data_IF_658403880219
#
_entry.id   IF_658403880219
#
_cell.length_a   1.000
_cell.length_b   1.000
_cell.length_c   1.000
_cell.angle_alpha   90.00
_cell.angle_beta   90.00
_cell.angle_gamma   90.00
#
_symmetry.space_group_name_H-M   'P 1'
#
loop_
_entity.id
_entity.type
_entity.pdbx_description
1 polymer ?
#
# COMPACT_ATOMS: atom_id res chain seq x y z
N UNK A 1 9.42 14.29 -34.15
CA UNK A 1 8.90 14.55 -33.00
C UNK A 1 9.64 13.86 -32.28
N UNK A 2 10.29 14.24 -31.42
CA UNK A 2 11.16 13.53 -29.94
C UNK A 2 10.08 13.05 -29.07
N UNK A 3 9.56 11.63 -29.20
CA UNK A 3 8.73 11.57 -27.78
C UNK A 3 10.00 11.53 -26.59
N UNK A 4 9.63 12.43 -25.94
CA UNK A 4 10.34 12.09 -24.60
C UNK A 4 9.79 10.73 -24.01
N UNK A 5 11.07 10.03 -23.43
CA UNK A 5 10.23 8.88 -22.96
C UNK A 5 10.41 9.61 -21.19
N UNK A 6 9.11 9.94 -20.80
CA UNK A 6 8.36 10.03 -19.75
C UNK A 6 9.17 8.27 -19.24
N UNK A 7 10.32 9.11 -17.71
CA UNK A 7 10.80 8.23 -17.07
C UNK A 7 9.57 8.06 -16.08
N UNK A 8 8.58 6.81 -16.74
CA UNK A 8 8.14 6.27 -15.57
C UNK A 8 8.25 5.32 -15.21
N UNK A 9 8.26 4.90 -13.93
CA UNK A 9 8.95 3.77 -13.04
C UNK A 9 7.67 3.05 -12.95
N UNK A 10 7.25 2.21 -13.72
CA UNK A 10 5.60 0.72 -13.23
C UNK A 10 6.74 -0.10 -12.32
N UNK A 11 5.90 -0.81 -11.27
CA UNK A 11 6.41 -2.01 -10.61
C UNK A 11 6.09 -2.01 -9.25
N UNK A 12 4.61 -1.88 -9.03
CA UNK A 12 4.64 -1.54 -7.54
C UNK A 12 3.04 -2.32 -7.57
N UNK A 13 3.33 -3.11 -6.49
CA UNK A 13 2.12 -3.61 -6.08
C UNK A 13 1.90 -3.82 -4.22
N UNK A 14 0.82 -3.24 -3.77
CA UNK A 14 0.72 -3.20 -2.59
C UNK A 14 -0.98 -3.48 -2.49
N UNK A 15 -0.98 -4.62 -1.16
CA UNK A 15 -1.96 -4.83 -0.86
C UNK A 15 -2.48 -4.84 0.62
N UNK A 16 -3.22 -4.66 1.28
CA UNK A 16 -3.92 -3.83 2.63
C UNK A 16 -5.51 -5.29 2.65
N UNK A 17 -5.20 -5.76 3.76
CA UNK A 17 -6.31 -6.64 4.30
C UNK A 17 -6.44 -6.79 5.54
N UNK A 18 -7.65 -6.60 6.26
CA UNK A 18 -8.43 -6.84 7.56
C UNK A 18 -9.02 -7.50 7.33
N UNK A 19 -8.58 -8.49 9.05
CA UNK A 19 -9.66 -9.26 9.46
C UNK A 19 -9.17 -9.80 10.75
N UNK A 20 -10.51 -10.00 11.60
CA UNK A 20 -10.46 -10.50 12.99
C UNK A 20 -9.74 -9.86 14.04
N UNK A 21 -9.25 -8.09 13.70
CA UNK A 21 -8.63 -7.38 14.52
C UNK A 21 -7.71 -6.82 14.05
N UNK A 22 -7.06 -7.65 13.05
CA UNK A 22 -5.55 -7.57 12.05
C UNK A 22 -6.09 -6.84 11.30
N UNK A 23 -4.62 -6.18 10.62
CA UNK A 23 -4.97 -5.54 9.77
C UNK A 23 -3.10 -5.78 8.94
N UNK A 24 -2.99 -6.63 7.47
CA UNK A 24 -1.98 -6.62 7.04
C UNK A 24 -1.61 -6.10 5.78
N UNK A 25 -0.68 -5.49 5.50
CA UNK A 25 -0.15 -4.72 4.72
C UNK A 25 0.87 -5.10 3.63
N UNK A 26 0.91 -5.88 2.46
CA UNK A 26 2.30 -6.80 1.91
C UNK A 26 2.22 -5.56 0.75
N UNK A 27 3.48 -5.68 0.37
CA UNK A 27 3.98 -5.22 -1.06
C UNK A 27 5.20 -6.19 -1.82
N UNK A 28 5.31 -6.37 -3.10
CA UNK A 28 6.25 -6.46 -4.05
C UNK A 28 7.52 -6.04 -4.16
N UNK A 29 8.97 -6.64 -4.73
CA UNK A 29 9.46 -6.09 -4.60
C UNK A 29 10.15 -5.28 -6.37
N UNK A 30 9.73 -5.39 -6.65
CA UNK A 30 10.29 -5.22 -8.12
C UNK A 30 9.94 -3.33 -8.27
N UNK A 31 10.80 -3.20 -8.78
CA UNK A 31 11.23 -1.84 -9.68
C UNK A 31 11.70 -1.90 -11.01
N UNK A 32 10.93 -1.56 -12.13
CA UNK A 32 10.51 -1.32 -13.21
C UNK A 32 10.73 0.02 -14.36
N UNK A 33 11.51 -0.12 -15.39
CA UNK A 33 11.87 1.25 -16.02
C UNK A 33 11.90 0.77 -17.61
N UNK A 34 10.53 1.38 -17.83
CA UNK A 34 10.42 0.79 -19.50
C UNK A 34 10.05 -0.87 -19.07
N UNK A 35 11.37 -1.41 -19.95
CA UNK A 35 11.40 -2.92 -19.95
C UNK A 35 12.20 -3.80 -19.40
N UNK A 36 13.11 -2.87 -18.21
CA UNK A 36 14.05 -3.17 -17.47
C UNK A 36 13.34 -3.44 -16.14
N UNK A 37 13.74 -4.21 -15.35
CA UNK A 37 13.94 -4.92 -14.01
C UNK A 37 14.75 -4.20 -13.51
N UNK A 38 15.09 -3.05 -12.79
CA UNK A 38 16.23 -2.53 -12.30
C UNK A 38 16.47 -3.19 -11.00
N UNK A 39 15.41 -3.35 -9.80
CA UNK A 39 15.58 -4.12 -8.53
C UNK A 39 14.34 -4.88 -8.32
N UNK A 40 14.77 -5.92 -7.56
CA UNK A 40 13.92 -6.94 -7.06
C UNK A 40 13.24 -6.86 -5.92
N UNK A 41 14.00 -6.49 -5.37
CA UNK A 41 13.63 -6.61 -3.42
C UNK A 41 13.88 -5.20 -3.02
N UNK A 42 12.93 -4.23 -3.18
CA UNK A 42 12.66 -2.99 -2.90
C UNK A 42 11.85 -3.08 -1.80
N UNK A 43 12.13 -2.59 -0.80
CA UNK A 43 10.74 -2.20 0.36
C UNK A 43 9.52 -1.44 0.42
N UNK A 44 8.75 -1.44 0.19
CA UNK A 44 7.55 -0.65 -0.46
C UNK A 44 6.55 -0.68 0.81
N UNK A 45 6.31 -1.10 1.63
CA UNK A 45 5.97 -0.94 2.99
C UNK A 45 6.51 -0.93 4.12
N UNK A 46 5.46 -0.07 5.57
CA UNK A 46 6.53 0.63 6.29
C UNK A 46 5.39 0.45 7.31
N UNK A 47 5.95 0.50 8.63
CA UNK A 47 5.76 0.84 10.04
C UNK A 47 5.63 2.39 10.43
N UNK A 48 4.69 3.15 10.85
CA UNK A 48 4.82 4.53 11.31
C UNK A 48 4.02 4.76 12.61
N UNK A 49 4.45 5.63 12.55
CA UNK A 49 3.40 6.26 14.14
C UNK A 49 3.86 4.98 15.40
N UNK A 50 5.18 5.12 15.30
CA UNK A 50 5.62 3.73 16.87
C UNK A 50 4.88 2.38 16.45
N UNK A 51 5.13 1.74 14.94
CA UNK A 51 4.40 1.07 15.06
C UNK A 51 3.27 0.46 15.15
N UNK A 52 2.59 1.51 15.52
CA UNK A 52 1.11 1.43 15.00
C UNK A 52 -0.14 1.54 13.68
N UNK A 53 0.56 2.04 12.69
CA UNK A 53 0.25 2.62 10.97
C UNK A 53 1.00 1.62 10.24
N UNK A 54 0.21 1.04 9.41
CA UNK A 54 1.22 0.49 8.27
C UNK A 54 1.06 1.33 7.38
N UNK A 55 1.49 1.72 6.22
CA UNK A 55 1.68 2.35 4.74
C UNK A 55 2.15 2.12 3.86
N UNK A 56 1.85 1.58 2.87
CA UNK A 56 2.03 0.89 1.16
C UNK A 56 2.36 2.24 0.21
N UNK A 57 2.89 2.53 -0.77
CA UNK A 57 3.12 3.76 -1.52
C UNK A 57 3.32 3.00 -2.87
N UNK A 58 2.24 3.19 -3.70
CA UNK A 58 3.01 3.34 -5.60
C UNK A 58 3.10 4.62 -6.20
N UNK A 59 3.55 4.79 -6.89
CA UNK A 59 4.97 5.70 -7.84
C UNK A 59 6.04 5.77 -7.72
N UNK A 60 6.53 7.29 -7.86
CA UNK A 60 8.34 7.39 -8.30
C UNK A 60 8.90 7.13 -6.69
N UNK A 61 9.80 6.50 -6.18
CA UNK A 61 10.43 6.20 -4.88
C UNK A 61 10.97 7.84 -4.36
N UNK A 62 11.61 8.68 -5.16
CA UNK A 62 11.83 9.74 -4.39
C UNK A 62 10.43 10.19 -3.83
N UNK A 63 9.34 9.91 -4.03
CA UNK A 63 8.02 10.79 -3.82
C UNK A 63 7.67 10.04 -2.64
N UNK A 64 7.96 8.62 -2.53
CA UNK A 64 7.71 7.94 -1.19
C UNK A 64 7.98 8.27 -0.14
N UNK A 65 8.93 8.51 0.08
CA UNK A 65 10.10 9.03 0.96
C UNK A 65 9.32 10.35 1.87
N UNK A 66 9.34 10.88 0.94
CA UNK A 66 8.61 12.43 1.45
C UNK A 66 7.05 12.95 1.74
N UNK A 67 6.41 11.42 0.72
CA UNK A 67 4.89 10.95 1.40
C UNK A 67 5.04 10.45 2.89
N UNK A 68 5.33 9.41 2.46
CA UNK A 68 5.52 8.85 4.55
C UNK A 68 5.95 9.62 5.31
N UNK A 69 7.06 11.08 5.24
CA UNK A 69 7.82 12.09 6.32
C UNK A 69 6.35 12.53 6.62
N UNK A 70 5.57 13.35 5.49
CA UNK A 70 4.43 14.12 5.94
C UNK A 70 3.37 13.24 6.35
N UNK A 71 3.12 12.19 6.41
CA UNK A 71 1.89 11.07 6.90
C UNK A 71 2.34 11.35 8.13
N UNK A 72 3.74 10.75 8.50
CA UNK A 72 3.80 10.10 9.70
C UNK A 72 3.82 11.96 10.57
N UNK A 73 3.72 13.22 10.16
CA UNK A 73 4.17 14.02 11.03
C UNK A 73 2.68 14.37 11.47
N UNK A 74 1.53 13.92 10.40
CA UNK A 74 -0.28 14.19 10.58
C UNK A 74 -0.34 13.01 11.54
N UNK A 75 0.31 12.15 11.77
CA UNK A 75 0.15 10.77 12.52
C UNK A 75 0.26 11.68 14.08
N UNK A 76 1.57 11.79 14.28
CA UNK A 76 2.37 12.54 15.71
C UNK A 76 1.29 13.73 16.09
N UNK A 77 0.74 14.70 14.80
CA UNK A 77 -0.42 15.95 15.25
C UNK A 77 -1.33 15.15 15.55
N UNK A 78 -1.70 14.46 14.99
CA UNK A 78 -3.39 14.29 14.28
C UNK A 78 -3.43 13.08 16.05
N UNK A 79 -2.36 12.31 16.08
CA UNK A 79 -3.24 10.91 16.93
C UNK A 79 -4.18 9.76 16.21
N UNK A 80 -4.46 10.12 15.21
CA UNK A 80 -5.90 9.28 15.09
C UNK A 80 -5.65 8.96 13.37
N UNK A 81 -5.43 8.28 13.03
CA UNK A 81 -5.56 7.44 11.12
C UNK A 81 -6.42 8.79 10.52
N UNK A 82 -7.30 8.29 10.53
CA UNK A 82 -8.45 8.92 9.64
C UNK A 82 -8.51 10.25 9.59
N UNK A 83 -7.83 11.19 10.83
CA UNK A 83 -7.67 12.38 10.70
C UNK A 83 -6.68 13.02 9.92
N UNK A 84 -5.04 12.29 10.50
CA UNK A 84 -3.89 12.67 9.77
C UNK A 84 -4.28 12.01 8.34
N UNK A 85 -4.98 10.88 7.46
CA UNK A 85 -5.28 10.72 6.13
C UNK A 85 -5.97 11.82 5.50
N UNK A 86 -7.05 12.69 6.03
CA UNK A 86 -7.99 13.92 5.62
C UNK A 86 -6.80 14.90 5.50
N UNK A 87 -6.26 15.13 6.94
CA UNK A 87 -4.80 16.38 6.63
C UNK A 87 -3.91 16.24 6.00
N UNK A 88 -3.40 14.58 5.24
CA UNK A 88 -2.31 14.79 4.38
C UNK A 88 -3.10 15.05 2.70
N UNK A 89 -4.74 14.27 2.84
CA UNK A 89 -4.98 14.44 1.10
C UNK A 89 -5.54 16.04 1.18
N UNK A 90 -5.48 17.01 1.86
CA UNK A 90 -5.46 18.18 1.91
C UNK A 90 -4.27 18.93 1.49
N UNK A 91 -3.31 18.39 2.10
CA UNK A 91 -1.87 19.13 1.66
C UNK A 91 -1.30 18.69 0.50
N UNK A 92 -1.67 17.45 -0.02
CA UNK A 92 -1.45 16.69 -1.17
C UNK A 92 -1.93 17.75 -2.47
N UNK A 93 -3.29 17.68 -1.95
CA UNK A 93 -4.06 18.34 -3.23
C UNK A 93 -3.62 19.82 -3.50
N UNK A 94 -3.16 20.76 -2.17
CA UNK A 94 -3.20 22.14 -2.18
C UNK A 94 -1.31 22.19 -2.00
N UNK A 95 -0.24 21.72 -1.96
CA UNK A 95 0.63 21.60 -1.98
C UNK A 95 1.12 22.03 -3.19
N UNK A 96 2.02 23.02 -3.70
CA UNK A 96 2.88 23.03 -5.07
C UNK A 96 3.76 21.89 -5.61
N UNK A 97 4.08 21.72 -4.69
CA UNK A 97 5.23 20.06 -5.07
C UNK A 97 4.33 18.84 -4.76
N UNK A 98 3.70 18.67 -3.75
CA UNK A 98 2.80 17.17 -3.57
C UNK A 98 2.16 17.23 -4.69
N UNK A 99 1.20 18.10 -4.96
CA UNK A 99 0.31 18.10 -6.37
C UNK A 99 0.52 17.45 -7.51
N UNK A 100 1.80 17.70 -7.53
CA UNK A 100 2.13 16.94 -9.12
C UNK A 100 3.11 15.51 -8.90
N UNK A 101 3.05 14.75 -7.78
CA UNK A 101 3.17 13.65 -7.66
C UNK A 101 1.95 12.82 -7.68
N UNK A 102 2.09 11.83 -8.93
CA UNK A 102 1.27 10.99 -9.73
C UNK A 102 1.26 9.47 -8.29
N UNK A 103 0.59 9.20 -7.71
CA UNK A 103 0.96 8.58 -6.63
C UNK A 103 -0.06 7.94 -5.65
N UNK A 104 -0.17 6.69 -5.10
CA UNK A 104 -1.15 6.33 -4.34
C UNK A 104 -0.96 5.97 -2.81
N UNK A 105 -1.41 5.47 -2.12
CA UNK A 105 -0.82 5.54 -0.50
C UNK A 105 -1.99 4.80 0.18
N UNK A 106 -0.98 3.58 0.56
CA UNK A 106 -2.35 2.58 1.25
C UNK A 106 -1.96 2.68 2.62
N UNK A 107 -2.86 2.77 3.31
CA UNK A 107 -2.49 3.20 4.97
C UNK A 107 -3.95 2.08 6.05
N UNK A 108 -2.97 1.67 6.85
CA UNK A 108 -4.21 0.93 7.81
C UNK A 108 -4.16 0.74 9.10
N UNK A 109 -4.65 0.55 9.92
CA UNK A 109 -4.62 0.15 11.42
C UNK A 109 -5.45 -0.82 11.68
N UNK A 110 -5.62 -1.42 12.75
CA UNK A 110 -6.44 -2.70 13.40
C UNK A 110 -7.99 -2.08 13.10
N UNK A 111 -8.23 -0.87 13.54
CA UNK A 111 -9.43 -0.36 12.74
C UNK A 111 -9.93 0.09 11.67
N UNK A 112 -8.87 0.46 10.54
CA UNK A 112 -9.49 1.71 9.55
C UNK A 112 -8.22 0.91 8.25
N UNK A 113 -8.42 1.13 7.00
CA UNK A 113 -7.87 0.82 5.93
C UNK A 113 -8.04 1.97 4.97
N UNK A 114 -7.02 2.82 4.27
CA UNK A 114 -7.66 3.81 3.31
C UNK A 114 -6.73 3.71 1.98
N UNK A 115 -6.89 4.43 1.39
CA UNK A 115 -6.13 4.65 -0.43
C UNK A 115 -6.45 6.05 -0.35
N UNK A 116 -5.33 6.93 -0.26
CA UNK A 116 -5.21 8.40 -0.14
C UNK A 116 -4.61 8.62 -1.50
N UNK A 117 -5.23 9.49 -2.56
CA UNK A 117 -4.64 9.90 -3.65
C UNK A 117 -4.07 11.24 -4.05
N UNK A 118 -3.56 11.65 -4.87
CA UNK A 118 -2.68 12.70 -5.04
C UNK A 118 -3.98 13.93 -5.23
N UNK A 119 -5.40 13.52 -5.58
CA UNK A 119 -6.24 14.20 -6.41
C UNK A 119 -7.03 15.04 -4.43
N UNK A 120 -6.78 14.00 -4.02
CA UNK A 120 -7.13 14.56 -2.35
C UNK A 120 -8.25 13.57 -1.85
N UNK A 121 -8.51 12.25 -2.58
CA UNK A 121 -9.39 11.53 -1.91
C UNK A 121 -8.76 10.35 -0.93
N UNK A 122 -9.78 10.40 -0.18
CA UNK A 122 -9.74 9.17 0.95
C UNK A 122 -10.54 8.37 0.90
N UNK A 123 -10.42 7.42 0.12
CA UNK A 123 -11.15 5.82 0.50
C UNK A 123 -11.28 5.00 1.38
N UNK A 124 -12.18 4.48 2.06
CA UNK A 124 -11.90 3.19 3.25
C UNK A 124 -13.11 2.37 2.22
N UNK A 125 -12.05 1.15 1.77
CA UNK A 125 -12.79 0.16 1.29
C UNK A 125 -14.36 -0.53 1.69
N UNK A 126 -14.79 -0.99 0.94
CA UNK A 126 -16.20 -1.74 1.53
C UNK A 126 -16.09 -2.93 2.15
N UNK A 127 -15.26 -3.58 2.07
CA UNK A 127 -14.83 -5.14 2.02
C UNK A 127 -13.50 -5.38 2.71
N UNK A 128 -12.90 -4.30 3.46
CA UNK A 128 -11.49 -4.83 4.52
C UNK A 128 -10.67 -5.17 3.87
N UNK A 129 -10.47 -4.69 2.42
CA UNK A 129 -9.68 -4.84 1.70
C UNK A 129 -9.24 -3.74 0.35
N UNK A 130 -8.22 -3.33 0.24
CA UNK A 130 -7.24 -2.76 -0.84
C UNK A 130 -6.33 -2.49 -1.31
N UNK A 131 -6.16 -2.33 -2.47
CA UNK A 131 -5.14 -2.76 -3.17
C UNK A 131 -4.34 -1.23 -4.23
N UNK A 132 -3.66 -0.75 -4.26
CA UNK A 132 -2.79 0.04 -5.45
C UNK A 132 -1.76 -0.85 -6.05
N UNK A 133 -1.19 0.66 -7.65
CA UNK A 133 -0.34 -0.30 -8.09
C UNK A 133 -0.75 -1.17 -9.68
N UNK A 134 0.22 -1.72 -10.16
CA UNK A 134 -0.11 -2.31 -11.96
C UNK A 134 -0.23 -3.71 -11.19
N UNK A 135 -0.29 -4.57 -10.39
CA UNK A 135 -0.31 -5.84 -9.81
C UNK A 135 -2.29 -5.56 -9.19
N UNK A 136 -2.35 -3.99 -8.37
CA UNK A 136 -3.17 -3.89 -7.52
C UNK A 136 -4.78 -4.70 -7.98
N UNK A 137 -5.03 -4.99 -8.94
CA UNK A 137 -6.18 -5.72 -9.50
C UNK A 137 -6.26 -6.79 -9.54
N UNK A 138 -5.40 -7.77 -9.88
CA UNK A 138 -5.29 -9.18 -9.38
C UNK A 138 -4.91 -9.22 -8.05
N UNK A 139 -4.20 -8.44 -7.02
CA UNK A 139 -4.14 -8.92 -6.05
C UNK A 139 -5.80 -8.70 -5.21
N UNK A 140 -6.43 -7.74 -5.49
CA UNK A 140 -7.49 -6.90 -4.74
C UNK A 140 -8.92 -8.22 -4.68
N UNK A 141 -8.70 -8.52 -6.41
CA UNK A 141 -9.58 -9.94 -6.75
C UNK A 141 -9.35 -11.28 -6.17
N UNK A 142 -8.21 -11.29 -5.75
CA UNK A 142 -7.72 -12.87 -5.31
C UNK A 142 -7.97 -12.59 -3.84
N UNK A 143 -7.65 -11.44 -3.08
CA UNK A 143 -7.83 -10.89 -1.84
C UNK A 143 -9.40 -11.72 -1.47
N UNK A 144 -10.11 -10.39 -2.40
CA UNK A 144 -11.79 -10.96 -2.01
C UNK A 144 -12.23 -12.02 -1.99
N UNK A 145 -12.05 -12.85 -3.41
CA UNK A 145 -12.07 -14.28 -3.16
C UNK A 145 -11.39 -15.03 -1.78
N UNK A 146 -10.50 -14.50 -1.17
CA UNK A 146 -10.22 -15.95 -0.22
C UNK A 146 -10.46 -14.97 1.40
N UNK A 147 -11.01 -13.67 1.11
CA UNK A 147 -11.45 -13.14 1.84
C UNK A 147 -13.29 -14.07 2.76
N UNK A 148 -14.10 -14.27 1.08
CA UNK A 148 -15.45 -14.80 1.18
C UNK A 148 -15.32 -16.22 0.96
N UNK A 149 -14.44 -17.02 0.66
CA UNK A 149 -14.19 -18.38 0.67
C UNK A 149 -13.47 -19.12 1.81
N UNK A 150 -12.64 -18.43 2.53
CA UNK A 150 -12.14 -18.93 3.51
C UNK A 150 -11.77 -18.25 5.07
N UNK A 151 -11.05 -19.18 5.57
CA UNK A 151 -10.83 -18.68 7.46
C UNK A 151 -9.10 -18.07 7.14
N UNK A 152 -8.26 -18.03 6.10
CA UNK A 152 -7.62 -17.45 6.34
C UNK A 152 -7.59 -16.32 6.92
N UNK A 153 -6.16 -15.94 7.54
CA UNK A 153 -5.60 -14.68 8.35
C UNK A 153 -5.41 -13.73 7.29
N UNK A 154 -5.34 -12.42 7.96
CA UNK A 154 -4.91 -11.26 7.32
C UNK A 154 -3.97 -11.43 6.48
N UNK A 155 -2.54 -11.71 6.96
CA UNK A 155 -1.26 -11.99 6.51
C UNK A 155 -1.32 -13.25 5.60
N UNK A 156 -2.00 -14.10 5.60
CA UNK A 156 -1.86 -15.47 4.80
C UNK A 156 -2.72 -14.93 3.11
N UNK A 157 -4.21 -14.33 3.48
CA UNK A 157 -4.50 -13.50 2.48
C UNK A 157 -3.58 -12.68 1.57
N UNK A 158 -2.83 -12.13 2.29
CA UNK A 158 -2.14 -10.85 1.76
C UNK A 158 -0.95 -11.45 1.06
N UNK A 159 -0.37 -12.78 1.12
CA UNK A 159 0.55 -13.50 1.27
C UNK A 159 0.23 -14.28 -0.28
N UNK A 160 -0.60 -14.75 -0.29
CA UNK A 160 -1.41 -15.87 -1.38
C UNK A 160 -1.63 -14.57 -2.48
N UNK A 161 -2.29 -13.76 -2.57
CA UNK A 161 -2.84 -12.84 -3.22
C UNK A 161 -2.20 -11.94 -4.06
N UNK A 162 -1.06 -11.54 -3.63
CA UNK A 162 0.29 -10.67 -4.30
C UNK A 162 1.18 -11.98 -5.04
N UNK A 163 0.75 -13.75 -4.51
CA UNK A 163 1.47 -14.33 -5.48
C UNK A 163 0.92 -14.41 -6.81
N UNK A 164 -0.26 -14.34 -6.41
CA UNK A 164 -1.53 -14.70 -7.61
C UNK A 164 -1.28 -13.56 -8.99
N UNK A 165 -1.22 -12.32 -7.91
CA UNK A 165 -0.27 -11.09 -8.78
C UNK A 165 0.25 -11.00 -9.27
N UNK A 166 1.77 -11.75 -8.71
CA UNK A 166 2.72 -11.73 -9.62
C UNK A 166 2.95 -13.20 -10.32
N UNK A 167 2.11 -14.21 -10.46
CA UNK A 167 1.92 -15.18 -11.92
C UNK A 167 1.01 -14.18 -12.82
N UNK A 168 0.43 -12.88 -12.95
CA UNK A 168 -0.30 -13.05 -13.34
C UNK A 168 0.19 -11.25 -14.27
N UNK A 169 1.37 -9.75 -13.25
CA UNK A 169 1.26 -8.90 -13.68
C UNK A 169 2.97 -9.24 -13.69
N UNK A 170 3.19 -8.50 -15.11
CA UNK A 170 4.38 -8.70 -15.28
C UNK A 170 5.65 -7.80 -14.72
N UNK A 171 4.78 -6.98 -13.94
CA UNK A 171 5.39 -5.87 -13.01
C UNK A 171 5.57 -5.71 -11.61
N UNK A 172 4.90 -7.03 -11.36
CA UNK A 172 4.63 -7.84 -10.12
C UNK A 172 5.82 -8.70 -9.58
N UNK A 173 6.58 -9.06 -8.57
CA UNK A 173 7.29 -10.49 -8.64
C UNK A 173 7.11 -10.82 -7.20
N UNK A 174 7.51 -11.94 -6.73
CA UNK A 174 7.56 -12.72 -5.51
C UNK A 174 7.78 -12.02 -4.71
N UNK A 175 8.87 -11.58 -4.28
CA UNK A 175 9.75 -11.06 -2.85
C UNK A 175 8.98 -10.07 -2.46
N UNK A 176 8.40 -10.86 -1.43
CA UNK A 176 7.23 -9.95 -1.05
C UNK A 176 7.68 -9.93 0.35
N UNK A 177 7.32 -8.72 1.22
CA UNK A 177 7.59 -7.59 2.28
C UNK A 177 6.10 -7.67 2.71
N UNK A 178 5.64 -8.25 3.82
CA UNK A 178 4.89 -8.01 4.58
C UNK A 178 4.52 -7.93 5.98
N UNK A 179 3.99 -6.68 6.43
CA UNK A 179 3.59 -6.06 7.78
C UNK A 179 2.24 -6.67 8.21
N UNK A 180 2.32 -6.51 9.79
CA UNK A 180 1.35 -6.90 10.36
C UNK A 180 1.11 -6.40 11.71
N UNK A 181 -0.21 -5.76 11.84
CA UNK A 181 -0.72 -5.29 13.62
C UNK A 181 -1.80 -5.98 13.82
N UNK A 182 -1.68 -6.05 15.15
CA UNK A 182 -3.20 -6.39 15.46
C UNK A 182 -3.08 -7.65 15.62
N UNK A 183 -4.22 -8.32 16.05
CA UNK A 183 -4.47 -10.02 15.73
C UNK A 183 -4.28 -10.24 17.23
N UNK A 184 -5.17 -11.45 17.74
CA UNK A 184 -4.34 -12.65 18.91
C UNK A 184 -3.18 -12.95 18.60
N UNK A 185 -2.22 -12.76 19.82
CA UNK A 185 -1.38 -13.20 20.04
C UNK A 185 -1.16 -15.07 20.38
N UNK A 186 -1.37 -15.84 19.55
CA UNK A 186 -1.53 -17.27 19.71
C UNK A 186 -1.44 -17.06 21.53
N UNK A 187 -2.18 -17.28 21.98
CA UNK A 187 -1.76 -18.52 23.20
C UNK A 187 -0.97 -19.56 23.18
N UNK A 188 0.13 -19.14 23.11
CA UNK A 188 1.36 -20.09 24.31
C UNK A 188 1.00 -20.93 24.72
N UNK A 189 0.54 -22.20 24.86
CA UNK A 189 0.14 -23.13 25.76
C UNK A 189 1.20 -24.13 25.60
#
# INVERSE_FOLDING_TARGET
MSEHAVFDPHGTTILGVRRNGAVALGGDGQVTIGNTVMKGNARKVRRLFNDKVLAGFAGGTADAFTLFERFEAKLEKYGNLTRAAIELAKDWRSDRYLRRLEALLLVGDPDKLFVISGNGDVIEPEYDVAAIGSGGQYALAAARALLESSTLDARTIVERSLGIAADICIYTNRNVVIEELGGRKGAED
#
